data_IF_798331181673
#
_entry.id   IF_798331181673
#
_cell.length_a   1.000
_cell.length_b   1.000
_cell.length_c   1.000
_cell.angle_alpha   90.00
_cell.angle_beta   90.00
_cell.angle_gamma   90.00
#
_symmetry.space_group_name_H-M   'P 1'
#
loop_
_entity.id
_entity.type
_entity.pdbx_description
1 polymer ?
#
# COMPACT_ATOMS: atom_id res chain seq x y z
N UNK A 1 -42.45 1.35 3.57
CA UNK A 1 -41.74 2.38 3.41
C UNK A 1 -40.27 1.64 2.77
N UNK A 2 -40.03 2.40 1.47
CA UNK A 2 -39.10 1.90 0.53
C UNK A 2 -37.63 2.72 1.78
N UNK A 3 -36.48 1.63 1.84
CA UNK A 3 -35.38 2.72 2.12
C UNK A 3 -34.89 3.39 1.13
N UNK A 4 -34.28 4.70 1.60
CA UNK A 4 -33.94 5.22 0.63
C UNK A 4 -32.26 5.01 0.74
N UNK A 5 -31.69 4.42 -0.68
CA UNK A 5 -30.26 4.15 -0.48
C UNK A 5 -29.33 4.98 -0.47
N UNK A 6 -28.49 4.57 0.68
CA UNK A 6 -27.60 5.51 1.05
C UNK A 6 -26.86 5.90 0.07
N UNK A 7 -26.18 7.58 -0.48
CA UNK A 7 -26.24 8.47 -1.44
C UNK A 7 -24.49 7.74 -1.04
N UNK A 8 -23.95 6.92 -2.48
CA UNK A 8 -22.24 6.66 -1.97
C UNK A 8 -21.33 7.90 -2.31
N UNK A 9 -20.31 7.99 -1.41
CA UNK A 9 -20.28 9.26 -0.90
C UNK A 9 -19.23 9.44 -2.38
N UNK A 10 -19.06 11.04 -2.33
CA UNK A 10 -18.93 11.50 -3.38
C UNK A 10 -17.21 11.24 -3.80
N UNK A 11 -16.89 10.96 -4.84
CA UNK A 11 -15.04 10.40 -4.98
C UNK A 11 -14.31 11.86 -5.68
N UNK A 12 -13.48 12.31 -4.88
CA UNK A 12 -12.63 13.24 -5.17
C UNK A 12 -11.81 13.24 -6.60
N UNK A 13 -11.83 14.52 -7.17
CA UNK A 13 -10.76 14.60 -8.17
C UNK A 13 -9.39 14.03 -8.41
N UNK A 14 -9.41 13.80 -9.19
CA UNK A 14 -7.87 13.19 -9.71
C UNK A 14 -6.54 14.21 -8.69
N UNK A 15 -5.70 13.34 -8.48
CA UNK A 15 -4.45 14.23 -7.42
C UNK A 15 -5.20 14.67 -5.91
N UNK A 16 -6.21 14.74 -5.55
CA UNK A 16 -6.72 15.20 -4.21
C UNK A 16 -6.14 14.43 -3.26
N UNK A 17 -5.64 15.19 -2.32
CA UNK A 17 -5.10 14.45 -0.99
C UNK A 17 -6.30 13.79 -0.09
N UNK A 18 -6.63 12.21 -0.10
CA UNK A 18 -7.76 11.72 0.71
C UNK A 18 -7.21 11.47 2.01
N UNK A 19 -5.88 11.75 2.62
CA UNK A 19 -5.40 11.58 3.76
C UNK A 19 -3.89 11.34 3.77
N UNK A 20 -3.58 11.15 4.82
CA UNK A 20 -2.04 11.30 5.39
C UNK A 20 -1.78 10.06 6.32
N UNK A 21 -0.71 9.48 5.94
CA UNK A 21 -0.35 8.43 7.33
C UNK A 21 1.34 8.05 7.07
N UNK A 22 1.92 8.09 8.33
CA UNK A 22 3.40 8.08 8.34
C UNK A 22 4.44 9.38 7.76
N UNK A 23 4.08 10.39 7.47
CA UNK A 23 3.75 11.52 6.51
C UNK A 23 4.16 11.43 5.40
N UNK A 24 3.07 10.50 4.77
CA UNK A 24 2.97 9.96 3.40
C UNK A 24 1.66 10.48 2.91
N UNK A 25 0.80 11.15 1.73
CA UNK A 25 0.18 11.57 1.73
C UNK A 25 -0.16 10.50 0.51
N UNK A 26 -1.92 9.90 0.74
CA UNK A 26 -2.70 9.00 -0.14
C UNK A 26 -3.31 10.07 -1.16
N UNK A 27 -3.62 9.84 -2.56
CA UNK A 27 -4.11 10.62 -3.06
C UNK A 27 -5.12 10.03 -4.26
N UNK A 28 -6.34 10.89 -4.54
CA UNK A 28 -7.51 10.18 -5.25
C UNK A 28 -6.26 9.81 -6.98
N UNK A 29 -7.30 8.67 -7.34
CA UNK A 29 -6.98 8.50 -9.07
C UNK A 29 -8.08 8.42 -9.54
N UNK A 30 -9.09 9.08 -9.21
CA UNK A 30 -10.11 8.75 -9.55
C UNK A 30 -10.09 9.98 -11.01
N UNK A 31 -10.42 9.82 -12.34
CA UNK A 31 -10.55 10.37 -13.40
C UNK A 31 -11.57 10.34 -13.98
N UNK A 32 -12.95 11.01 -14.00
CA UNK A 32 -14.19 11.21 -14.73
C UNK A 32 -14.17 11.30 -15.97
N UNK A 33 -12.99 11.64 -16.62
CA UNK A 33 -12.30 12.00 -17.97
C UNK A 33 -11.72 10.62 -19.02
N UNK A 34 -11.71 9.43 -17.77
CA UNK A 34 -10.82 7.99 -18.43
C UNK A 34 -9.43 8.69 -18.68
N UNK A 35 -8.33 7.73 -18.12
CA UNK A 35 -7.36 7.87 -17.78
C UNK A 35 -6.35 8.10 -19.83
N UNK A 36 -6.32 8.75 -19.94
CA UNK A 36 -5.51 8.75 -21.44
C UNK A 36 -3.86 8.98 -21.09
N UNK A 37 -3.52 8.97 -20.11
CA UNK A 37 -1.69 8.50 -19.51
C UNK A 37 -1.59 8.88 -17.92
N UNK A 38 -1.39 8.53 -17.16
CA UNK A 38 -1.28 8.57 -15.69
C UNK A 38 0.43 9.08 -15.82
N UNK A 39 1.05 10.20 -15.67
CA UNK A 39 2.01 10.71 -15.25
C UNK A 39 2.70 9.72 -14.42
N UNK A 40 4.00 10.26 -14.40
CA UNK A 40 5.25 9.13 -13.44
C UNK A 40 5.11 10.53 -12.55
N UNK A 41 5.35 10.00 -11.38
CA UNK A 41 5.56 10.38 -9.75
C UNK A 41 7.18 10.25 -9.91
N UNK A 42 7.76 11.11 -9.02
CA UNK A 42 8.92 10.74 -8.92
C UNK A 42 9.20 11.58 -7.07
N UNK A 43 9.83 11.06 -5.86
CA UNK A 43 10.04 11.86 -5.01
C UNK A 43 11.63 11.82 -4.80
N UNK A 44 12.19 12.80 -5.05
CA UNK A 44 13.61 13.33 -4.47
C UNK A 44 14.63 12.27 -5.99
N UNK A 45 13.87 12.65 -6.92
CA UNK A 45 14.75 12.24 -8.15
C UNK A 45 14.52 10.88 -8.02
N UNK A 46 13.68 9.86 -7.14
CA UNK A 46 13.24 8.64 -7.15
C UNK A 46 11.94 8.34 -7.53
N UNK A 47 12.06 7.52 -9.26
CA UNK A 47 11.06 7.11 -9.60
C UNK A 47 9.96 6.24 -8.54
N UNK A 48 8.60 6.76 -8.43
CA UNK A 48 8.04 5.87 -7.55
C UNK A 48 6.78 5.25 -8.22
N UNK A 49 6.23 5.83 -9.46
CA UNK A 49 5.35 5.36 -10.37
C UNK A 49 4.59 5.76 -10.95
N UNK A 50 3.49 5.41 -11.61
CA UNK A 50 2.46 6.26 -12.22
C UNK A 50 0.88 6.98 -11.56
N UNK A 51 1.27 8.42 -11.14
CA UNK A 51 0.09 9.13 -10.99
C UNK A 51 -1.35 8.32 -10.95
N UNK A 52 -2.10 8.39 -9.70
CA UNK A 52 -2.11 7.83 -8.31
C UNK A 52 -2.21 6.12 -8.42
N UNK A 53 -1.15 5.32 -8.79
CA UNK A 53 -1.60 3.63 -8.79
C UNK A 53 -1.14 3.45 -7.22
N UNK A 54 -1.62 1.92 -6.82
CA UNK A 54 -1.41 1.72 -5.84
C UNK A 54 0.55 1.26 -5.30
N UNK A 55 0.62 0.73 -6.92
CA UNK A 55 2.58 0.56 -7.12
C UNK A 55 3.41 1.87 -6.52
N UNK A 56 2.53 3.14 -7.35
CA UNK A 56 3.45 3.99 -6.75
C UNK A 56 3.01 4.60 -5.08
N UNK A 57 1.88 4.49 -4.38
CA UNK A 57 2.36 4.44 -3.02
C UNK A 57 2.91 3.69 -2.25
N UNK A 58 2.69 2.44 -3.17
CA UNK A 58 3.42 1.25 -1.80
C UNK A 58 5.59 1.56 -2.08
N UNK A 59 5.12 2.06 -3.61
CA UNK A 59 7.26 2.13 -3.68
C UNK A 59 7.63 3.69 -2.88
N UNK A 60 6.40 5.15 -2.87
CA UNK A 60 6.74 6.02 -2.42
C UNK A 60 7.13 5.66 -1.02
N UNK A 61 6.34 5.12 -0.13
CA UNK A 61 6.22 4.93 1.38
C UNK A 61 7.29 3.86 1.57
N UNK A 62 7.95 3.02 0.59
CA UNK A 62 9.52 2.34 1.24
C UNK A 62 10.13 3.65 1.11
N UNK A 63 9.92 4.19 -0.13
CA UNK A 63 11.79 5.34 -0.01
C UNK A 63 11.36 6.14 0.75
N UNK A 64 10.11 7.16 1.15
CA UNK A 64 9.78 7.70 2.04
C UNK A 64 10.63 7.31 3.61
N UNK A 65 9.94 6.08 4.29
CA UNK A 65 10.31 5.61 5.21
C UNK A 65 11.16 4.45 5.46
N UNK A 66 12.09 4.23 4.56
CA UNK A 66 12.52 3.47 5.06
C UNK A 66 13.89 3.60 3.80
N UNK A 67 14.07 4.15 3.30
CA UNK A 67 14.62 4.62 1.88
C UNK A 67 15.16 2.86 1.23
N UNK A 68 13.92 2.45 0.74
CA UNK A 68 13.92 1.37 0.18
C UNK A 68 13.12 1.30 -1.32
N UNK A 69 13.36 0.72 -2.34
CA UNK A 69 12.17 0.46 -3.77
C UNK A 69 12.60 -0.81 -4.17
N UNK A 70 12.16 -0.91 -5.01
CA UNK A 70 11.79 -2.54 -5.35
C UNK A 70 11.51 -2.19 -7.28
N UNK A 71 12.17 -3.13 -7.25
CA UNK A 71 12.60 -3.60 -9.13
C UNK A 71 11.02 -3.17 -9.44
N UNK A 72 11.26 -2.42 -11.20
CA UNK A 72 9.87 -2.62 -11.75
C UNK A 72 9.14 -3.75 -11.69
N UNK A 73 8.03 -3.25 -12.27
CA UNK A 73 6.77 -4.33 -12.23
C UNK A 73 5.78 -4.11 -13.21
N UNK A 74 4.87 -4.60 -13.92
CA UNK A 74 4.03 -4.83 -14.57
C UNK A 74 2.61 -4.50 -13.67
N UNK A 75 2.81 -5.56 -13.19
CA UNK A 75 1.27 -5.84 -12.06
C UNK A 75 1.70 -5.91 -10.78
N UNK A 76 0.94 -5.44 -9.85
CA UNK A 76 1.10 -5.35 -8.51
C UNK A 76 1.54 -6.52 -7.65
N UNK A 77 1.11 -7.56 -8.16
CA UNK A 77 0.49 -8.91 -7.71
C UNK A 77 2.23 -9.49 -7.58
N UNK A 78 3.03 -9.16 -8.64
CA UNK A 78 4.25 -9.70 -8.78
C UNK A 78 5.12 -9.11 -7.97
N UNK A 79 5.43 -8.05 -6.99
CA UNK A 79 5.93 -7.66 -5.85
C UNK A 79 5.92 -8.98 -5.16
N UNK A 80 4.48 -9.94 -5.05
CA UNK A 80 4.64 -11.52 -4.02
C UNK A 80 5.85 -12.35 -4.29
N UNK A 81 6.56 -12.23 -5.90
CA UNK A 81 7.28 -13.43 -6.70
C UNK A 81 8.43 -12.94 -6.21
N UNK A 82 9.43 -14.37 -6.56
CA UNK A 82 10.92 -13.96 -6.03
C UNK A 82 11.54 -13.42 -7.06
N UNK A 83 11.03 -13.19 -8.37
CA UNK A 83 11.80 -12.30 -9.18
C UNK A 83 11.47 -10.25 -8.65
N UNK A 84 10.59 -9.79 -7.56
CA UNK A 84 11.34 -8.67 -7.44
C UNK A 84 12.26 -8.51 -6.51
N UNK A 85 12.88 -7.86 -7.07
CA UNK A 85 14.16 -7.08 -6.40
C UNK A 85 13.71 -6.18 -5.36
N UNK A 86 14.62 -6.39 -4.17
CA UNK A 86 14.75 -5.06 -3.62
C UNK A 86 15.85 -4.72 -2.97
N UNK A 87 15.86 -2.98 -3.32
CA UNK A 87 17.43 -2.43 -2.90
C UNK A 87 17.36 -1.10 -2.08
N UNK A 88 18.27 -0.61 -1.73
CA UNK A 88 18.05 0.95 -1.18
C UNK A 88 18.24 1.99 -2.07
N UNK A 89 17.95 3.14 -1.62
CA UNK A 89 17.82 4.13 -2.87
C UNK A 89 19.70 4.94 -3.23
N UNK A 90 20.09 4.33 -1.80
CA UNK A 90 21.35 5.14 -1.57
C UNK A 90 22.67 3.52 -2.30
N UNK A 91 22.03 2.52 -3.20
CA UNK A 91 22.59 0.89 -3.54
C UNK A 91 22.41 -0.17 -2.41
N UNK A 92 22.51 -1.09 -3.03
CA UNK A 92 22.68 -2.13 -2.32
C UNK A 92 21.51 -3.39 -2.19
N UNK A 93 21.15 -4.18 -2.19
CA UNK A 93 20.41 -5.27 -2.07
C UNK A 93 19.79 -4.74 -0.91
N UNK A 94 18.29 -5.23 -0.86
CA UNK A 94 17.60 -5.71 0.83
C UNK A 94 16.99 -6.95 1.01
N UNK A 95 16.92 -7.41 2.27
CA UNK A 95 16.29 -9.20 1.74
C UNK A 95 15.01 -8.46 2.59
N UNK A 96 13.97 -9.60 1.71
CA UNK A 96 12.26 -8.86 2.43
C UNK A 96 12.21 -10.82 2.73
N UNK A 97 11.33 -11.11 3.48
CA UNK A 97 10.38 -12.45 3.73
C UNK A 97 8.88 -12.31 3.23
N UNK A 98 9.00 -13.04 2.21
CA UNK A 98 7.13 -13.20 1.49
C UNK A 98 6.58 -14.38 2.57
N UNK A 99 5.91 -13.81 3.02
CA UNK A 99 4.80 -14.82 4.16
C UNK A 99 3.24 -14.75 3.55
N UNK A 100 3.27 -15.82 2.70
CA UNK A 100 1.50 -16.56 2.62
C UNK A 100 0.73 -15.81 3.76
N UNK A 101 -0.69 -15.23 3.28
CA UNK A 101 -1.53 -15.01 4.20
C UNK A 101 -1.57 -16.58 5.06
N UNK A 102 -1.52 -16.69 6.49
CA UNK A 102 -1.79 -17.35 7.19
C UNK A 102 -0.21 -17.54 7.80
N UNK A 103 0.77 -17.20 7.41
CA UNK A 103 2.34 -17.58 7.76
C UNK A 103 2.60 -17.36 9.38
N UNK A 104 3.35 -17.89 10.42
CA UNK A 104 3.64 -17.72 11.46
C UNK A 104 4.07 -16.38 11.76
N UNK A 105 5.24 -15.84 10.67
CA UNK A 105 5.62 -14.79 10.77
C UNK A 105 4.91 -13.50 9.95
N UNK A 106 4.33 -13.04 11.23
CA UNK A 106 3.67 -11.19 11.41
C UNK A 106 3.77 -10.45 9.91
N UNK A 107 2.99 -9.67 9.96
CA UNK A 107 3.72 -8.42 9.55
C UNK A 107 3.78 -7.41 10.22
N UNK A 108 4.84 -6.58 9.88
CA UNK A 108 5.35 -5.74 10.51
C UNK A 108 4.64 -4.14 9.72
N UNK A 109 4.82 -2.94 10.53
CA UNK A 109 4.35 -1.78 10.00
C UNK A 109 5.68 -1.82 8.62
N UNK A 110 4.82 -1.26 7.60
CA UNK A 110 5.04 -1.07 6.51
C UNK A 110 5.60 -2.24 5.59
N UNK A 111 5.23 -3.40 6.01
CA UNK A 111 5.06 -4.53 5.39
C UNK A 111 3.71 -4.07 3.78
N UNK A 112 4.61 -4.93 2.50
CA UNK A 112 3.76 -4.65 1.66
C UNK A 112 2.42 -6.10 1.47
N UNK A 113 0.83 -5.40 1.68
CA UNK A 113 0.25 -6.67 1.75
C UNK A 113 -0.40 -6.92 0.01
N UNK A 114 -0.14 -7.86 -0.25
CA UNK A 114 -0.35 -7.65 -1.76
C UNK A 114 -1.61 -9.03 -1.83
N UNK A 115 -2.40 -8.98 -3.00
CA UNK A 115 -3.79 -9.16 -3.53
C UNK A 115 -3.32 -9.67 -4.79
N UNK A 116 -3.53 -11.21 -5.43
CA UNK A 116 -3.35 -11.51 -6.67
C UNK A 116 -4.81 -10.76 -7.62
N UNK A 117 -4.42 -11.35 -8.80
CA UNK A 117 -5.53 -10.99 -9.94
C UNK A 117 -6.77 -11.36 -9.57
N UNK A 118 -7.76 -10.67 -9.57
CA UNK A 118 -9.21 -11.17 -9.36
C UNK A 118 -10.38 -9.76 -8.41
N UNK A 119 -11.41 -10.02 -8.36
CA UNK A 119 -12.33 -9.52 -8.06
C UNK A 119 -12.63 -8.05 -8.59
N UNK A 120 -12.09 -6.23 -8.09
CA UNK A 120 -12.30 -5.65 -8.69
C UNK A 120 -11.01 -4.87 -9.45
N UNK A 121 -9.91 -6.10 -9.37
CA UNK A 121 -8.96 -6.03 -9.69
C UNK A 121 -8.11 -7.16 -10.40
N UNK A 122 -8.89 -7.49 -11.75
CA UNK A 122 -8.60 -8.88 -12.10
C UNK A 122 -7.82 -8.82 -13.11
N UNK A 123 -7.04 -7.96 -13.58
CA UNK A 123 -6.16 -8.49 -13.84
C UNK A 123 -4.30 -7.78 -13.52
N UNK A 124 -4.49 -6.81 -12.43
CA UNK A 124 -3.62 -6.39 -12.31
C UNK A 124 -2.99 -6.51 -10.17
N UNK A 125 -3.92 -7.50 -10.25
CA UNK A 125 -4.10 -7.34 -8.24
C UNK A 125 -3.60 -5.75 -7.80
N UNK A 126 -3.56 -6.16 -6.35
CA UNK A 126 -3.13 -5.11 -5.84
C UNK A 126 -2.60 -4.71 -4.42
N UNK A 127 -1.89 -3.96 -4.04
CA UNK A 127 -0.82 -3.89 -2.79
C UNK A 127 -1.31 -2.44 -2.28
N UNK A 128 -1.38 -2.82 -0.91
CA UNK A 128 -1.21 -1.58 0.35
C UNK A 128 -0.29 -1.49 1.04
N UNK A 129 -0.22 -1.01 1.94
CA UNK A 129 0.90 -0.86 2.93
C UNK A 129 0.20 -0.83 4.40
N UNK A 130 1.27 -1.86 5.16
CA UNK A 130 0.27 -2.09 6.25
C UNK A 130 1.09 -1.10 7.48
N UNK A 131 -0.03 -0.06 8.08
CA UNK A 131 0.43 1.00 8.80
C UNK A 131 0.35 0.69 10.55
N UNK A 132 -0.51 0.15 10.82
CA UNK A 132 -0.80 -0.76 12.10
C UNK A 132 -1.03 -2.08 12.41
N UNK A 133 -0.45 -2.96 12.66
CA UNK A 133 -0.68 -4.83 13.24
C UNK A 133 -1.39 -4.40 14.29
N UNK A 134 -2.53 -5.39 14.36
CA UNK A 134 -3.03 -5.92 16.06
C UNK A 134 -2.96 -7.66 16.15
N UNK A 135 -3.60 -7.77 16.99
CA UNK A 135 -4.11 -8.94 16.67
C UNK A 135 -5.24 -9.91 16.08
N UNK A 136 -6.47 -8.71 16.30
CA UNK A 136 -7.49 -8.42 15.59
C UNK A 136 -7.76 -8.08 14.39
N UNK A 137 -6.72 -6.94 14.10
CA UNK A 137 -6.96 -6.28 12.62
C UNK A 137 -5.59 -5.99 12.45
N UNK A 138 -5.13 -5.48 11.02
CA UNK A 138 -4.36 -4.68 10.56
C UNK A 138 -4.94 -3.04 9.66
N UNK A 139 -4.17 -1.85 9.85
CA UNK A 139 -5.05 -0.70 9.04
C UNK A 139 -3.32 -0.74 8.38
N UNK A 140 -4.12 -0.48 7.29
CA UNK A 140 -3.92 -0.16 5.31
C UNK A 140 -3.76 1.04 5.00
N UNK A 141 -2.90 1.26 4.11
CA UNK A 141 -2.99 2.83 3.30
C UNK A 141 -2.73 2.16 2.00
N UNK A 142 -3.47 2.66 0.94
CA UNK A 142 -4.16 2.46 -0.73
C UNK A 142 -3.96 3.54 -1.39
N UNK A 143 -3.48 3.74 -2.94
CA UNK A 143 -4.65 4.01 -3.36
C UNK A 143 -4.82 3.14 -4.85
N UNK A 144 -5.62 3.74 -5.43
CA UNK A 144 -6.76 3.02 -6.44
C UNK A 144 -7.58 1.65 -6.20
N UNK A 145 -8.11 2.28 -4.82
CA UNK A 145 -9.30 1.75 -4.22
C UNK A 145 -10.31 2.46 -3.72
N UNK A 146 -10.54 3.02 -3.10
CA UNK A 146 -11.25 4.32 -2.72
C UNK A 146 -10.93 5.75 -2.76
N UNK A 147 -11.90 6.77 -3.36
CA UNK A 147 -11.04 7.91 -3.93
C UNK A 147 -12.03 9.06 -2.96
N UNK A 148 -12.11 8.86 -2.04
CA UNK A 148 -12.79 9.64 -0.91
C UNK A 148 -11.97 10.10 0.53
N UNK A 149 -12.24 11.36 0.87
CA UNK A 149 -11.64 12.29 1.82
C UNK A 149 -11.53 11.21 2.81
N UNK A 150 -10.62 10.49 3.56
CA UNK A 150 -10.43 10.42 5.02
C UNK A 150 -10.95 10.90 6.29
N UNK A 151 -12.15 10.44 7.16
CA UNK A 151 -12.93 11.21 8.61
C UNK A 151 -11.72 11.91 9.04
N UNK A 152 -11.69 13.29 9.66
CA UNK A 152 -10.73 13.57 10.82
C UNK A 152 -10.27 12.73 11.56
N UNK A 153 -8.95 12.45 11.49
CA UNK A 153 -8.17 11.84 12.81
C UNK A 153 -7.72 10.50 12.00
N UNK A 154 -8.72 9.94 11.09
CA UNK A 154 -7.90 8.49 10.49
C UNK A 154 -6.41 8.79 9.40
N UNK A 155 -5.57 7.83 10.02
CA UNK A 155 -4.60 7.74 9.38
C UNK A 155 -4.21 6.16 8.69
N UNK A 156 -5.70 5.74 8.38
CA UNK A 156 -5.70 4.96 7.18
C UNK A 156 -6.55 4.74 6.23
N UNK A 157 -6.26 4.19 5.13
CA UNK A 157 -7.85 3.98 4.19
C UNK A 157 -8.77 2.85 4.67
N UNK A 158 -8.12 1.57 4.98
CA UNK A 158 -8.76 0.62 5.16
C UNK A 158 -8.39 -0.07 6.70
N UNK A 159 -9.54 -0.31 7.37
CA UNK A 159 -9.18 -1.89 8.76
C UNK A 159 -9.52 -2.76 8.08
N UNK A 160 -8.82 -4.13 8.27
CA UNK A 160 -9.09 -5.21 7.84
C UNK A 160 -8.81 -6.01 9.20
N UNK A 161 -10.08 -7.03 9.27
CA UNK A 161 -9.97 -7.90 10.42
C UNK A 161 -8.94 -8.80 10.06
N UNK A 162 -8.29 -8.82 11.29
CA UNK A 162 -7.07 -10.51 11.28
C UNK A 162 -7.34 -10.95 12.23
N UNK A 163 -6.70 -12.10 12.66
CA UNK A 163 -6.40 -13.02 13.73
C UNK A 163 -5.39 -13.80 13.88
N UNK A 164 -4.92 -14.03 15.33
CA UNK A 164 -3.87 -14.81 15.11
C UNK A 164 -4.57 -16.80 15.62
N UNK A 165 -3.78 -16.81 15.28
CA UNK A 165 -3.86 -18.79 15.13
C UNK A 165 -3.22 -19.37 15.74
N UNK A 166 -3.37 -20.62 16.28
CA UNK A 166 -1.88 -21.14 16.65
C UNK A 166 -0.85 -21.97 15.57
N UNK A 167 -1.54 -21.69 14.15
CA UNK A 167 -0.52 -21.99 12.77
C UNK A 167 -0.08 -20.52 12.29
N UNK A 168 -0.44 -19.71 13.02
CA UNK A 168 0.15 -18.03 12.35
C UNK A 168 -0.75 -16.83 12.15
N UNK A 169 -0.82 -16.07 11.40
CA UNK A 169 -1.61 -14.46 11.56
C UNK A 169 -1.91 -14.54 9.77
N UNK A 170 -3.48 -14.66 10.40
CA UNK A 170 -4.54 -14.07 9.21
C UNK A 170 -5.18 -13.36 8.82
N UNK A 171 -4.99 -12.91 7.73
CA UNK A 171 -6.07 -11.37 7.30
C UNK A 171 -6.94 -11.76 6.44
N UNK A 172 -8.32 -11.52 6.66
CA UNK A 172 -9.31 -11.54 5.68
C UNK A 172 -9.66 -10.37 4.77
N UNK A 173 -10.18 -11.43 3.71
CA UNK A 173 -9.77 -10.73 2.22
C UNK A 173 -11.08 -10.09 3.02
N UNK A 174 -11.20 -8.67 1.97
CA UNK A 174 -12.59 -8.07 1.90
C UNK A 174 -13.78 -8.35 1.18
N UNK A 175 -13.84 -8.93 0.54
CA UNK A 175 -14.71 -9.84 -0.50
C UNK A 175 -13.89 -11.21 -0.84
N UNK A 176 -15.04 -12.02 -1.20
CA UNK A 176 -14.76 -13.50 -1.53
C UNK A 176 -14.11 -13.80 -3.13
N UNK A 177 -14.50 -12.38 -3.42
CA UNK A 177 -13.73 -12.21 -4.73
C UNK A 177 -12.22 -12.08 -5.09
N UNK A 178 -11.94 -11.78 -3.80
CA UNK A 178 -10.56 -11.47 -3.90
C UNK A 178 -9.60 -11.97 -3.05
N UNK A 179 -8.34 -12.77 -4.00
CA UNK A 179 -7.25 -13.46 -3.09
C UNK A 179 -6.10 -13.11 -2.27
N UNK A 180 -6.40 -12.71 -1.32
CA UNK A 180 -4.76 -12.01 -0.50
C UNK A 180 -3.69 -13.98 -0.84
N UNK A 181 -2.73 -12.81 -1.43
CA UNK A 181 -1.48 -13.92 -1.15
C UNK A 181 -0.64 -13.87 0.02
N UNK A 182 -0.75 -12.45 0.75
CA UNK A 182 -0.03 -12.75 1.88
C UNK A 182 1.01 -11.29 1.78
N UNK A 183 1.88 -11.20 2.69
CA UNK A 183 2.58 -9.70 2.63
C UNK A 183 4.03 -10.08 2.68
N UNK A 184 4.35 -9.01 2.24
CA UNK A 184 5.99 -8.68 2.13
C UNK A 184 6.89 -8.19 3.18
N UNK A 185 7.23 -8.48 4.60
CA UNK A 185 8.38 -8.21 5.39
C UNK A 185 9.37 -7.93 5.04
N UNK A 186 9.92 -6.15 4.70
CA UNK A 186 11.20 -5.62 4.71
C UNK A 186 11.92 -5.43 5.50
N UNK A 187 13.25 -6.27 5.68
CA UNK A 187 14.08 -6.34 6.54
C UNK A 187 14.75 -4.51 6.57
N UNK A 188 14.72 -3.76 7.60
CA UNK A 188 15.10 -2.36 7.35
C UNK A 188 15.87 -2.56 8.49
N UNK A 189 16.87 -3.49 8.97
CA UNK A 189 17.89 -3.37 9.84
C UNK A 189 18.43 -2.34 9.69
N UNK A 190 19.07 -2.29 9.07
CA UNK A 190 19.93 -1.20 8.08
C UNK A 190 19.66 -0.06 7.16
N UNK A 191 18.53 0.47 7.82
CA UNK A 191 17.88 1.63 7.45
C UNK A 191 18.48 3.09 8.16
N UNK A 192 19.02 3.70 7.39
CA UNK A 192 19.38 4.91 8.27
C UNK A 192 18.44 5.61 8.60
N UNK A 193 18.09 6.30 9.93
CA UNK A 193 16.72 7.07 9.94
C UNK A 193 17.17 8.08 9.52
N UNK A 194 15.36 8.77 9.32
CA UNK A 194 14.93 9.18 7.80
C UNK A 194 15.68 10.77 8.66
N UNK A 195 16.58 11.32 7.90
CA UNK A 195 17.29 12.23 8.01
C UNK A 195 16.16 13.65 8.23
N UNK A 196 16.24 13.83 9.67
CA UNK A 196 15.55 15.26 10.16
C UNK A 196 17.25 15.87 9.43
N UNK A 197 16.10 16.58 8.35
CA UNK A 197 16.78 18.17 8.27
C UNK A 197 16.74 19.00 9.01
N UNK A 198 17.14 19.31 10.18
CA UNK A 198 17.22 20.62 11.13
C UNK A 198 17.30 21.57 10.22
N UNK A 199 16.15 22.26 10.05
CA UNK A 199 15.92 23.73 9.82
C UNK A 199 17.29 24.79 9.70
N UNK A 200 17.79 25.44 8.71
CA UNK A 200 19.18 25.93 9.00
C UNK A 200 17.92 27.47 9.14
N UNK A 201 18.34 28.60 10.18
CA UNK A 201 17.83 29.67 9.84
C UNK A 201 17.88 30.75 9.00
#
# INVERSE_FOLDING_TARGET
MCAVPAEKPQRCPFGTVLGVSDDVCVYSCWNAACPKRSKEHFHNGIFTGLQWQCVELARRYLVVRSGVTFSSIRFAYQIFGSSTAFERVDGGPVTVTRCPNGATARPTTGSLLIWDHGGTMKETGHVAVIVRVEDTFVDIIEQNHDDTVWPSHQDYSRRLVAATTPDGYCIAPASVNETLLGWVNIDTTNAAPPNTLTGGR
#
